data_IF_869941957899
#
_entry.id   IF_869941957899
#
_cell.length_a   1.000
_cell.length_b   1.000
_cell.length_c   1.000
_cell.angle_alpha   90.00
_cell.angle_beta   90.00
_cell.angle_gamma   90.00
#
_symmetry.space_group_name_H-M   'P 1'
#
loop_
_entity.id
_entity.type
_entity.pdbx_description
1 polymer ?
#
# COMPACT_ATOMS: atom_id res chain seq x y z
N UNK A 1 -16.06 -29.60 5.69
CA UNK A 1 -15.16 -28.77 5.38
C UNK A 1 -15.96 -27.82 4.25
N UNK A 2 -16.59 -26.49 4.84
CA UNK A 2 -17.05 -25.75 3.67
C UNK A 2 -16.15 -25.35 2.55
N UNK A 3 -15.60 -25.42 1.70
CA UNK A 3 -15.07 -24.57 0.73
C UNK A 3 -15.40 -23.15 0.68
N UNK A 4 -14.51 -22.29 1.03
CA UNK A 4 -14.46 -21.27 1.14
C UNK A 4 -15.33 -20.74 -0.53
N UNK A 5 -15.89 -20.18 -1.09
CA UNK A 5 -16.03 -19.74 -2.50
C UNK A 5 -14.52 -18.63 -2.71
N UNK A 6 -14.09 -18.43 -3.43
CA UNK A 6 -12.91 -17.88 -3.97
C UNK A 6 -13.74 -16.11 -4.62
N UNK A 7 -12.94 -15.63 -3.74
CA UNK A 7 -13.41 -13.88 -3.90
C UNK A 7 -14.17 -13.58 -4.97
N UNK A 8 -14.94 -12.89 -5.57
CA UNK A 8 -15.75 -12.15 -6.62
C UNK A 8 -14.68 -10.99 -6.55
N UNK A 9 -13.84 -10.81 -7.25
CA UNK A 9 -13.05 -9.38 -7.28
C UNK A 9 -13.67 -8.17 -8.28
N UNK A 10 -14.36 -8.99 -9.20
CA UNK A 10 -15.46 -8.02 -10.40
C UNK A 10 -16.65 -7.41 -9.12
N UNK A 11 -17.24 -7.99 -8.72
CA UNK A 11 -18.60 -7.67 -7.69
C UNK A 11 -17.88 -6.92 -6.75
N UNK A 12 -17.12 -7.22 -6.16
CA UNK A 12 -16.17 -6.35 -4.93
C UNK A 12 -15.99 -4.98 -5.74
N UNK A 13 -15.04 -5.09 -6.23
CA UNK A 13 -14.66 -3.84 -6.94
C UNK A 13 -16.16 -2.83 -7.61
N UNK A 14 -16.84 -3.49 -8.00
CA UNK A 14 -18.23 -2.58 -8.42
C UNK A 14 -18.63 -2.15 -7.40
N UNK A 15 -18.94 -2.88 -5.98
CA UNK A 15 -19.42 -2.23 -4.66
C UNK A 15 -18.35 -0.87 -4.34
N UNK A 16 -17.45 -1.04 -4.10
CA UNK A 16 -16.15 -0.44 -3.79
C UNK A 16 -16.37 1.49 -4.27
N UNK A 17 -16.52 1.11 -6.25
CA UNK A 17 -16.54 2.37 -6.74
C UNK A 17 -17.81 2.86 -6.24
N UNK A 18 -19.18 2.48 -6.30
CA UNK A 18 -20.31 3.27 -6.01
C UNK A 18 -20.61 3.27 -4.58
N UNK A 19 -19.43 2.69 -3.37
CA UNK A 19 -19.36 3.42 -2.16
C UNK A 19 -18.54 4.67 -2.17
N UNK A 20 -17.46 4.63 -2.69
CA UNK A 20 -16.97 5.98 -3.16
C UNK A 20 -17.76 6.77 -4.12
N UNK A 21 -18.49 6.83 -4.38
CA UNK A 21 -19.34 7.59 -5.36
C UNK A 21 -18.99 8.01 -6.43
N UNK A 22 -18.00 6.94 -7.13
CA UNK A 22 -17.71 6.87 -8.45
C UNK A 22 -18.34 6.19 -9.39
N UNK A 23 -18.38 6.33 -11.02
CA UNK A 23 -19.39 5.67 -11.56
C UNK A 23 -18.42 4.29 -11.72
N UNK A 24 -19.03 3.26 -11.97
CA UNK A 24 -18.52 1.72 -12.11
C UNK A 24 -18.79 1.58 -13.50
N UNK A 25 -17.67 2.06 -14.01
CA UNK A 25 -17.15 1.88 -15.48
C UNK A 25 -16.30 0.49 -15.92
N UNK A 26 -16.74 -0.32 -17.00
CA UNK A 26 -16.00 -1.16 -17.22
C UNK A 26 -14.72 -1.50 -17.13
N UNK A 27 -14.08 -0.37 -17.23
CA UNK A 27 -12.82 0.02 -17.17
C UNK A 27 -12.32 -0.39 -15.74
N UNK A 28 -13.01 0.78 -15.02
CA UNK A 28 -12.52 0.83 -13.73
C UNK A 28 -12.77 -0.09 -12.22
N UNK A 29 -13.88 -1.30 -13.04
CA UNK A 29 -14.40 -2.86 -12.66
C UNK A 29 -12.72 -3.81 -12.99
N UNK A 30 -12.77 -3.52 -13.88
CA UNK A 30 -11.71 -4.40 -14.59
C UNK A 30 -10.10 -3.73 -13.73
N UNK A 31 -10.05 -2.64 -13.64
CA UNK A 31 -8.42 -2.71 -13.37
C UNK A 31 -8.65 -2.48 -11.79
N UNK A 32 -9.60 -2.48 -11.03
CA UNK A 32 -9.32 -2.20 -9.43
C UNK A 32 -9.83 -3.67 -9.69
N UNK A 33 -10.22 -5.00 -9.86
CA UNK A 33 -10.89 -6.24 -9.66
C UNK A 33 -8.91 -7.12 -10.06
N UNK A 34 -8.22 -6.56 -11.38
CA UNK A 34 -7.03 -6.93 -11.30
C UNK A 34 -6.09 -6.40 -9.98
N UNK A 35 -6.17 -5.06 -9.63
CA UNK A 35 -5.65 -5.12 -8.40
C UNK A 35 -6.23 -5.97 -7.23
N UNK A 36 -7.20 -5.69 -6.73
CA UNK A 36 -7.66 -6.43 -5.73
C UNK A 36 -7.22 -8.04 -5.63
N UNK A 37 -7.05 -8.39 -7.23
CA UNK A 37 -6.75 -9.68 -7.12
C UNK A 37 -5.09 -10.13 -6.82
N UNK A 38 -4.43 -9.35 -7.09
CA UNK A 38 -3.00 -9.27 -7.11
C UNK A 38 -2.31 -9.41 -5.76
N UNK A 39 -1.50 -10.25 -5.42
CA UNK A 39 -0.69 -10.60 -4.41
C UNK A 39 0.30 -9.48 -3.89
N UNK A 40 0.78 -8.30 -5.05
CA UNK A 40 1.44 -7.56 -5.22
C UNK A 40 1.57 -6.61 -5.60
N UNK A 41 2.34 -5.16 -5.54
CA UNK A 41 1.51 -4.02 -6.36
C UNK A 41 2.15 -4.16 -7.46
N UNK A 42 1.08 -3.83 -8.67
CA UNK A 42 1.31 -4.11 -9.69
C UNK A 42 1.65 -2.77 -10.51
N UNK A 43 2.89 -2.55 -11.53
CA UNK A 43 2.60 -1.78 -12.46
C UNK A 43 1.99 -1.47 -13.31
N UNK A 44 1.57 -0.44 -13.91
CA UNK A 44 0.65 -0.11 -15.07
C UNK A 44 1.01 -1.15 -16.55
N UNK A 45 2.42 -1.51 -16.41
CA UNK A 45 2.95 -2.63 -17.81
C UNK A 45 2.28 -4.17 -17.37
N UNK A 46 2.30 -4.51 -15.60
CA UNK A 46 1.56 -6.00 -15.37
C UNK A 46 -0.23 -5.57 -15.64
N UNK A 47 -0.63 -4.62 -14.99
CA UNK A 47 -2.13 -4.45 -15.44
C UNK A 47 -2.72 -4.17 -16.53
N UNK A 48 -1.46 -3.66 -17.66
CA UNK A 48 -1.64 -3.91 -19.00
C UNK A 48 -1.61 -5.49 -19.87
N UNK A 49 -1.06 -6.67 -18.93
CA UNK A 49 -0.21 -7.31 -19.99
C UNK A 49 -2.03 -8.57 -19.75
N UNK A 50 -2.57 -8.05 -18.00
CA UNK A 50 -3.67 -8.31 -17.74
C UNK A 50 -4.87 -8.21 -18.49
N UNK A 51 -5.06 -7.42 -18.32
CA UNK A 51 -6.08 -6.39 -19.32
C UNK A 51 -5.79 -6.31 -21.08
N UNK A 52 -5.41 -6.87 -21.86
CA UNK A 52 -5.17 -7.03 -23.26
C UNK A 52 -5.84 -6.41 -24.11
N UNK A 53 -7.36 -6.27 -23.93
CA UNK A 53 -8.03 -5.24 -24.72
C UNK A 53 -8.24 -4.10 -24.60
N UNK A 54 -7.64 -3.53 -23.27
CA UNK A 54 -7.44 -1.94 -22.47
C UNK A 54 -6.80 -1.30 -23.42
N UNK A 55 -6.96 -0.06 -24.05
CA UNK A 55 -6.32 0.84 -24.54
C UNK A 55 -5.46 1.85 -22.96
N UNK A 56 -3.89 2.04 -23.68
CA UNK A 56 -3.42 2.43 -22.29
C UNK A 56 -3.92 3.75 -21.93
N UNK A 57 -4.39 4.65 -22.46
CA UNK A 57 -5.30 5.88 -22.24
C UNK A 57 -6.30 5.56 -20.97
N UNK A 58 -7.26 4.88 -21.44
CA UNK A 58 -7.99 4.07 -20.87
C UNK A 58 -7.60 3.64 -19.34
N UNK A 59 -6.59 2.85 -19.76
CA UNK A 59 -6.04 2.48 -18.18
C UNK A 59 -5.06 3.22 -17.50
N UNK A 60 -4.21 4.15 -17.65
CA UNK A 60 -4.25 5.13 -16.93
C UNK A 60 -4.87 6.13 -16.24
N UNK A 61 -5.99 6.28 -17.28
CA UNK A 61 -7.17 7.28 -16.46
C UNK A 61 -8.38 6.55 -15.55
N UNK A 62 -7.89 5.20 -15.47
CA UNK A 62 -8.62 4.41 -14.72
C UNK A 62 -7.88 4.06 -13.29
N UNK A 63 -6.39 4.03 -13.57
CA UNK A 63 -5.42 3.98 -12.41
C UNK A 63 -5.66 5.16 -11.64
N UNK A 64 -5.52 6.56 -12.08
CA UNK A 64 -5.68 7.88 -11.74
C UNK A 64 -6.60 8.15 -10.79
N UNK A 65 -7.94 7.47 -11.56
CA UNK A 65 -9.26 7.69 -10.54
C UNK A 65 -8.92 7.20 -9.46
N UNK A 66 -8.88 5.52 -9.53
CA UNK A 66 -9.16 4.66 -8.41
C UNK A 66 -7.69 5.30 -6.99
N UNK A 67 -6.55 6.15 -7.67
CA UNK A 67 -5.92 6.46 -6.70
C UNK A 67 -6.68 7.98 -6.08
N UNK A 68 -7.10 8.70 -6.86
CA UNK A 68 -7.82 9.99 -6.75
C UNK A 68 -9.01 9.62 -5.18
N UNK A 69 -9.56 8.13 -5.50
CA UNK A 69 -10.71 8.08 -4.78
C UNK A 69 -10.08 7.63 -3.19
N UNK A 70 -9.21 6.81 -3.64
CA UNK A 70 -8.47 6.38 -2.35
C UNK A 70 -8.54 4.58 -2.31
N UNK A 71 -9.31 4.21 -3.63
CA UNK A 71 -9.26 2.84 -3.76
C UNK A 71 -8.07 1.91 -4.36
N UNK A 72 -6.93 2.54 -4.76
CA UNK A 72 -5.84 2.31 -4.82
C UNK A 72 -4.63 2.79 -4.69
N UNK A 73 -3.35 2.94 -4.06
CA UNK A 73 -2.47 3.68 -3.57
C UNK A 73 -1.25 3.50 -4.74
N UNK A 74 -0.52 4.37 -4.98
CA UNK A 74 0.23 4.48 -5.57
C UNK A 74 1.51 4.57 -5.20
N UNK A 75 2.53 3.35 -5.39
CA UNK A 75 3.94 3.13 -4.34
C UNK A 75 4.82 3.79 -5.77
N UNK A 76 5.91 4.64 -5.38
CA UNK A 76 7.02 5.12 -6.00
C UNK A 76 8.16 3.53 -5.85
N UNK A 77 8.81 3.15 -6.95
CA UNK A 77 9.57 2.34 -6.83
C UNK A 77 10.91 3.14 -6.79
N UNK A 78 11.84 2.45 -6.99
CA UNK A 78 13.52 2.78 -6.89
C UNK A 78 13.97 2.56 -8.51
N UNK A 79 13.28 1.88 -9.31
CA UNK A 79 13.28 1.53 -10.91
C UNK A 79 12.52 2.72 -11.41
N UNK A 80 12.24 3.52 -10.72
CA UNK A 80 11.01 4.90 -11.47
C UNK A 80 9.90 4.25 -11.64
N UNK A 81 9.25 3.31 -11.56
CA UNK A 81 8.51 2.76 -11.96
C UNK A 81 7.48 2.71 -10.42
N UNK A 82 6.29 3.22 -11.09
CA UNK A 82 5.05 3.20 -10.37
C UNK A 82 4.27 1.90 -10.02
N UNK A 83 3.40 1.53 -9.23
CA UNK A 83 3.21 0.21 -8.74
C UNK A 83 1.83 0.54 -7.88
N UNK A 84 0.82 0.20 -8.15
CA UNK A 84 -0.32 0.12 -7.44
C UNK A 84 -0.91 -0.91 -6.90
N UNK A 85 -1.54 -1.09 -5.93
CA UNK A 85 -1.83 -2.21 -5.03
C UNK A 85 -3.33 -1.84 -4.63
N UNK A 86 -4.67 -2.14 -4.57
CA UNK A 86 -5.77 -1.69 -3.62
C UNK A 86 -5.95 -1.45 -2.33
N UNK A 87 -6.28 -0.53 -2.15
CA UNK A 87 -6.77 -0.06 -0.64
C UNK A 87 -7.32 -0.86 -0.35
N UNK A 88 -6.84 -1.61 1.19
CA UNK A 88 -7.78 -2.73 1.89
C UNK A 88 -8.98 -1.43 2.81
N UNK A 89 -9.88 -1.97 2.65
CA UNK A 89 -11.35 -1.03 3.24
C UNK A 89 -10.87 -1.64 5.01
N UNK A 90 -10.68 -0.54 5.70
CA UNK A 90 -10.34 -0.54 7.23
C UNK A 90 -11.74 0.41 7.37
N UNK A 91 -13.15 -0.59 7.63
CA UNK A 91 -14.47 -0.01 8.51
C UNK A 91 -14.15 0.80 9.50
N UNK A 92 -14.17 2.36 9.16
CA UNK A 92 -13.63 3.03 10.19
C UNK A 92 -14.60 3.86 9.61
N UNK A 93 -16.33 4.00 10.19
CA UNK A 93 -17.34 5.19 9.54
C UNK A 93 -16.35 6.63 10.46
N UNK A 94 -16.10 7.54 9.90
CA UNK A 94 -15.88 8.92 10.18
C UNK A 94 -14.75 9.45 10.04
N UNK A 95 -13.97 9.90 8.67
CA UNK A 95 -14.11 11.09 8.64
C UNK A 95 -13.21 11.51 7.31
N UNK A 96 -13.96 12.31 6.46
CA UNK A 96 -13.18 12.79 5.23
C UNK A 96 -12.38 13.60 5.24
N UNK A 97 -11.06 12.71 5.28
CA UNK A 97 -9.45 13.07 4.76
C UNK A 97 -8.97 12.07 4.44
N UNK A 98 -8.55 11.58 3.58
CA UNK A 98 -7.34 10.57 3.62
C UNK A 98 -6.41 10.91 4.21
N UNK A 99 -6.96 9.81 5.21
CA UNK A 99 -5.91 9.48 6.27
C UNK A 99 -4.98 8.22 4.93
N UNK A 100 -3.71 8.54 4.98
CA UNK A 100 -2.95 8.11 4.53
C UNK A 100 -2.72 7.38 5.41
N UNK A 101 -3.30 5.80 5.45
CA UNK A 101 -2.98 4.33 5.75
C UNK A 101 -1.60 4.43 6.32
N UNK A 102 -0.67 4.39 7.44
CA UNK A 102 0.13 3.49 7.75
C UNK A 102 0.36 2.20 7.79
N UNK A 103 0.66 2.03 6.26
CA UNK A 103 1.13 0.23 5.75
C UNK A 103 2.76 0.74 5.40
N UNK A 104 3.35 -0.20 5.85
CA UNK A 104 4.50 -0.42 5.02
C UNK A 104 4.37 -1.28 3.92
N UNK A 105 5.56 -1.28 3.40
CA UNK A 105 6.00 -2.43 1.99
C UNK A 105 7.25 -2.69 2.10
N UNK A 106 7.15 -4.14 1.59
CA UNK A 106 8.18 -4.88 1.30
C UNK A 106 8.63 -5.29 0.14
N UNK A 107 9.56 -4.49 -0.70
CA UNK A 107 10.51 -4.60 -1.40
C UNK A 107 11.49 -5.89 -1.78
N UNK A 108 11.03 -6.72 -2.79
CA UNK A 108 12.15 -7.64 -3.18
C UNK A 108 12.97 -6.93 -3.75
N UNK A 109 14.50 -7.27 -3.99
CA UNK A 109 15.68 -7.04 -4.04
C UNK A 109 16.24 -7.82 -5.25
N UNK A 110 15.45 -8.74 -5.18
CA UNK A 110 15.76 -9.35 -6.77
C UNK A 110 14.70 -9.57 -7.98
N UNK A 111 13.20 -9.22 -7.46
CA UNK A 111 12.64 -9.17 -8.44
C UNK A 111 11.81 -8.23 -8.75
N UNK A 112 11.97 -6.81 -7.81
CA UNK A 112 11.44 -5.75 -7.84
C UNK A 112 10.12 -5.89 -7.34
N UNK A 113 9.46 -6.83 -7.13
CA UNK A 113 8.00 -7.39 -6.64
C UNK A 113 8.21 -6.43 -5.44
N UNK A 114 6.84 -4.97 -5.24
CA UNK A 114 6.36 -4.64 -3.58
C UNK A 114 5.75 -5.51 -3.18
N UNK A 115 5.36 -5.61 -1.71
CA UNK A 115 3.99 -6.53 -1.44
C UNK A 115 3.96 -4.67 0.26
N UNK A 116 2.83 -5.08 0.07
CA UNK A 116 2.03 -3.94 1.17
C UNK A 116 2.13 -5.27 2.33
N UNK A 117 2.19 -4.41 3.48
CA UNK A 117 2.23 -4.94 4.73
C UNK A 117 0.98 -4.18 5.24
N UNK A 118 -0.05 -4.63 5.67
CA UNK A 118 -0.70 -4.18 5.84
C UNK A 118 -1.02 -4.34 7.62
N UNK A 119 -1.68 -3.73 8.68
CA UNK A 119 -1.61 -3.75 10.26
C UNK A 119 -0.47 -3.43 10.36
N UNK A 120 0.56 -2.89 9.98
CA UNK A 120 1.78 -1.86 10.61
C UNK A 120 1.04 -1.01 11.53
N UNK A 121 0.99 -1.76 13.38
CA UNK A 121 0.09 -1.06 13.87
C UNK A 121 0.76 -0.03 14.47
N UNK A 122 -0.54 1.20 14.85
CA UNK A 122 0.02 2.32 14.95
C UNK A 122 1.07 2.06 16.49
N UNK A 123 0.39 0.72 17.06
CA UNK A 123 1.45 0.47 18.57
C UNK A 123 2.73 -0.15 17.85
N UNK A 124 3.13 -0.59 16.91
CA UNK A 124 4.45 -0.95 16.53
C UNK A 124 4.82 0.18 16.57
N UNK A 125 4.82 1.61 15.48
CA UNK A 125 5.07 2.70 15.60
C UNK A 125 5.71 3.43 16.55
N UNK A 126 4.36 3.22 17.49
CA UNK A 126 4.04 4.00 19.24
C UNK A 126 4.64 3.32 20.07
N UNK A 127 5.29 1.97 20.12
CA UNK A 127 5.12 0.90 21.39
C UNK A 127 6.86 0.18 20.84
N UNK A 128 8.01 0.97 20.30
CA UNK A 128 8.61 0.41 19.84
C UNK A 128 10.22 0.62 20.52
N UNK A 129 9.26 -0.38 22.38
CA UNK A 129 10.49 -0.14 23.35
C UNK A 129 11.18 -1.05 23.04
N UNK A 130 12.33 -1.00 22.21
CA UNK A 130 13.67 -0.76 22.82
C UNK A 130 14.59 -1.25 23.92
N UNK A 131 13.75 -2.03 25.12
CA UNK A 131 14.48 -2.46 26.44
C UNK A 131 15.69 -2.16 26.05
N UNK A 132 16.56 -0.88 26.54
CA UNK A 132 17.69 -0.92 26.55
C UNK A 132 17.88 0.21 27.89
N UNK A 133 17.87 0.15 28.94
CA UNK A 133 18.60 0.99 30.38
C UNK A 133 17.00 1.00 31.27
N UNK A 134 17.04 1.47 32.21
CA UNK A 134 15.96 0.99 33.63
C UNK A 134 15.61 2.51 33.70
N UNK A 135 15.13 3.32 32.48
CA UNK A 135 14.71 4.42 32.96
C UNK A 135 13.59 4.82 31.72
N UNK A 136 12.92 3.55 31.16
CA UNK A 136 12.10 3.54 30.39
C UNK A 136 10.62 4.84 30.25
N UNK A 137 10.37 6.04 29.89
CA UNK A 137 9.40 6.63 29.50
C UNK A 137 9.58 6.44 28.15
N UNK A 138 8.28 5.46 27.54
CA UNK A 138 8.10 5.34 26.31
C UNK A 138 7.60 6.48 25.20
N UNK A 139 8.76 6.58 24.79
CA UNK A 139 8.56 7.03 23.51
C UNK A 139 8.14 6.89 22.37
N UNK A 140 6.96 6.94 21.61
CA UNK A 140 6.65 6.25 20.33
C UNK A 140 7.93 6.44 19.10
N UNK A 141 7.62 5.31 18.28
CA UNK A 141 8.89 5.49 17.34
C UNK A 141 8.90 7.11 16.81
N UNK A 142 7.42 7.81 16.18
CA UNK A 142 7.66 9.10 15.73
C UNK A 142 8.28 9.68 16.88
N UNK A 143 8.06 9.76 17.77
CA UNK A 143 8.96 11.26 18.81
C UNK A 143 10.27 10.78 18.71
N UNK A 144 10.62 9.59 18.50
CA UNK A 144 12.63 9.03 18.39
C UNK A 144 12.79 9.77 17.18
N UNK A 145 12.40 9.75 15.97
CA UNK A 145 12.71 10.22 14.80
C UNK A 145 12.59 11.57 15.08
N UNK A 146 11.29 12.02 15.46
CA UNK A 146 11.37 13.81 15.46
C UNK A 146 12.54 14.32 16.34
N UNK A 147 13.23 13.81 17.59
CA UNK A 147 14.17 14.02 18.44
C UNK A 147 15.45 13.93 17.56
N UNK A 148 15.75 12.65 16.66
CA UNK A 148 16.78 12.42 16.11
C UNK A 148 16.44 13.25 15.17
N UNK A 149 15.78 13.84 14.00
CA UNK A 149 15.93 14.73 12.75
C UNK A 149 16.12 16.52 13.73
N UNK A 150 15.53 16.46 14.92
CA UNK A 150 15.68 17.88 15.30
C UNK A 150 17.22 18.22 15.88
N UNK A 151 17.67 17.09 16.26
CA UNK A 151 19.38 17.02 16.88
C UNK A 151 20.59 16.81 15.77
N UNK A 152 19.83 16.09 14.44
CA UNK A 152 20.95 15.93 12.89
C UNK A 152 21.08 17.07 12.43
N UNK A 153 19.18 17.59 12.15
CA UNK A 153 19.24 18.49 10.83
C UNK A 153 18.75 19.95 11.31
N UNK A 154 18.50 20.00 12.61
CA UNK A 154 18.07 20.90 13.56
C UNK A 154 16.95 21.29 14.39
N UNK A 155 16.80 22.50 14.65
CA UNK A 155 15.31 22.68 14.71
C UNK A 155 14.46 23.05 14.10
N UNK A 156 12.97 22.85 14.20
CA UNK A 156 12.08 23.60 13.12
C UNK A 156 11.82 22.55 12.29
N UNK A 157 12.59 21.31 11.96
CA UNK A 157 12.06 20.45 11.35
C UNK A 157 10.98 19.36 11.91
N UNK A 158 10.12 19.49 10.62
CA UNK A 158 8.61 18.63 11.26
C UNK A 158 8.37 17.47 10.51
N UNK A 159 8.20 16.36 10.88
CA UNK A 159 7.66 14.92 10.24
C UNK A 159 5.97 15.49 9.87
N UNK A 160 5.50 14.98 8.90
CA UNK A 160 4.19 15.06 8.95
C UNK A 160 3.88 13.30 8.65
N UNK A 161 4.65 12.78 7.49
CA UNK A 161 4.53 11.18 7.43
C UNK A 161 5.70 10.17 7.58
N UNK A 162 5.54 8.87 7.75
CA UNK A 162 6.53 7.99 7.77
C UNK A 162 6.38 6.87 7.44
N UNK A 163 7.21 6.67 6.13
CA UNK A 163 6.80 5.65 5.39
C UNK A 163 7.83 4.40 5.51
N UNK A 164 7.37 3.45 5.68
CA UNK A 164 7.89 1.90 6.36
C UNK A 164 8.28 0.83 4.91
N UNK A 165 9.79 1.25 4.55
CA UNK A 165 10.27 0.28 3.61
C UNK A 165 11.08 -0.94 3.99
N UNK A 166 10.68 -1.81 4.04
CA UNK A 166 11.45 -3.11 4.64
C UNK A 166 12.31 -4.30 3.14
N UNK A 167 13.50 -3.76 3.16
CA UNK A 167 14.16 -4.61 1.35
C UNK A 167 14.74 -6.16 2.17
N UNK A 168 14.44 -6.95 1.18
CA UNK A 168 15.31 -8.26 1.37
C UNK A 168 15.22 -9.45 0.02
N UNK A 169 14.96 -10.78 0.41
CA UNK A 169 13.85 -11.50 -0.96
C UNK A 169 12.70 -12.33 -0.55
N UNK A 170 11.99 -11.79 -1.60
CA UNK A 170 10.47 -12.44 -1.69
C UNK A 170 10.52 -13.70 -1.07
N UNK A 171 9.98 -14.44 -0.65
CA UNK A 171 9.76 -15.87 -0.92
C UNK A 171 10.15 -17.05 -2.17
N UNK A 172 9.61 -16.68 -2.99
CA UNK A 172 9.78 -16.89 -4.50
C UNK A 172 11.07 -16.80 -4.81
N UNK A 173 11.67 -15.96 -4.15
CA UNK A 173 13.26 -15.38 -4.49
C UNK A 173 14.67 -15.81 -3.66
N UNK A 174 13.65 -16.16 -2.52
CA UNK A 174 15.07 -16.98 -1.56
C UNK A 174 14.80 -18.29 -2.12
N UNK A 175 13.58 -19.22 -2.48
CA UNK A 175 13.55 -20.26 -2.54
C UNK A 175 14.86 -20.86 -3.33
N UNK A 176 14.52 -19.88 -4.45
CA UNK A 176 15.21 -20.14 -6.00
C UNK A 176 17.08 -19.89 -5.86
N UNK A 177 17.77 -20.22 -4.69
CA UNK A 177 18.87 -19.85 -3.96
C UNK A 177 19.91 -21.13 -3.98
N UNK A 178 19.66 -22.42 -5.27
CA UNK A 178 20.19 -23.20 -5.21
C UNK A 178 20.92 -23.04 -6.92
#
# INVERSE_FOLDING_TARGET
MKKTAAPDFPALAEHQLRESSLRATDARIKVLSALLGARYALSHQDVQDELIDMDRVTLYRALDCLTDAGLAHKIAGDDRVFRYNAAVEQHDHGSAHAQQHQHGHFKCTRCARVFCIENVDEKLLSSASTKIGADASQKSLKQQLQKVMQTTLGKGFQSHDIELTIKGWCADCALKTE
#
